data_IF_768327789912
#
_entry.id   IF_768327789912
#
_cell.length_a   1.000
_cell.length_b   1.000
_cell.length_c   1.000
_cell.angle_alpha   90.00
_cell.angle_beta   90.00
_cell.angle_gamma   90.00
#
_symmetry.space_group_name_H-M   'P 1'
#
loop_
_entity.id
_entity.type
_entity.pdbx_description
1 polymer ?
#
# COMPACT_ATOMS: atom_id res chain seq x y z
N UNK A 1 -12.07 -14.19 -36.96
CA UNK A 1 -11.96 -14.47 -35.11
C UNK A 1 -11.60 -12.74 -34.87
N UNK A 2 -12.02 -12.30 -33.85
CA UNK A 2 -11.84 -11.31 -33.01
C UNK A 2 -10.71 -11.44 -31.91
N UNK A 3 -9.79 -11.31 -32.33
CA UNK A 3 -8.40 -11.00 -31.47
C UNK A 3 -8.91 -9.93 -30.40
N UNK A 4 -9.32 -10.07 -29.30
CA UNK A 4 -9.40 -9.00 -28.21
C UNK A 4 -8.74 -9.03 -27.63
N UNK A 5 -7.88 -7.99 -27.95
CA UNK A 5 -6.49 -7.49 -27.13
C UNK A 5 -7.32 -6.56 -26.17
N UNK A 6 -7.05 -7.47 -25.03
CA UNK A 6 -6.47 -7.32 -23.72
C UNK A 6 -5.78 -6.17 -23.20
N UNK A 7 -6.37 -4.68 -23.17
CA UNK A 7 -6.44 -3.62 -22.53
C UNK A 7 -5.54 -3.81 -21.46
N UNK A 8 -4.55 -4.46 -21.07
CA UNK A 8 -3.79 -4.46 -19.68
C UNK A 8 -4.39 -3.86 -18.77
N UNK A 9 -5.18 -4.39 -17.78
CA UNK A 9 -5.77 -3.56 -16.79
C UNK A 9 -4.37 -3.39 -15.74
N UNK A 10 -4.16 -2.05 -15.90
CA UNK A 10 -3.20 -1.95 -14.93
C UNK A 10 -2.92 -1.87 -13.11
N UNK A 11 -2.06 -2.94 -13.15
CA UNK A 11 -2.18 -3.38 -11.54
C UNK A 11 -2.42 -1.90 -10.57
N UNK A 12 -3.64 -2.30 -10.12
CA UNK A 12 -3.92 -1.16 -9.36
C UNK A 12 -3.33 -1.43 -7.56
N UNK A 13 -3.04 -0.33 -7.41
CA UNK A 13 -2.19 -0.92 -5.86
C UNK A 13 -3.69 -0.15 -5.06
N UNK A 14 -3.92 -0.51 -4.32
CA UNK A 14 -4.92 0.49 -2.93
C UNK A 14 -3.97 0.00 -1.86
N UNK A 15 -3.40 1.32 -0.80
CA UNK A 15 -3.01 1.11 0.43
C UNK A 15 -4.09 1.45 1.15
N UNK A 16 -4.08 0.56 2.21
CA UNK A 16 -5.20 0.69 3.49
C UNK A 16 -4.22 0.63 4.86
N UNK A 17 -4.58 1.22 5.68
CA UNK A 17 -4.29 1.23 7.06
C UNK A 17 -4.77 -0.16 8.56
N UNK A 18 -4.05 -1.03 8.93
CA UNK A 18 -4.65 -1.66 9.91
C UNK A 18 -4.41 -1.41 11.05
N UNK A 19 -4.81 -1.81 12.60
CA UNK A 19 -4.54 -1.35 13.55
C UNK A 19 -3.20 -2.75 13.88
N UNK A 20 -2.23 -1.86 14.33
CA UNK A 20 -1.05 -2.69 14.94
C UNK A 20 -1.14 -3.49 15.84
N UNK A 21 -0.81 -5.11 15.64
CA UNK A 21 -1.06 -6.20 16.42
C UNK A 21 0.72 -6.96 16.29
N UNK A 22 0.79 -7.13 17.31
CA UNK A 22 2.22 -8.32 17.61
C UNK A 22 2.21 -9.26 17.32
N UNK A 23 3.60 -9.81 16.38
CA UNK A 23 3.61 -10.90 15.61
C UNK A 23 3.29 -10.95 13.80
N UNK A 24 2.39 -9.81 13.74
CA UNK A 24 1.87 -9.31 12.44
C UNK A 24 2.45 -8.86 11.61
N UNK A 25 2.97 -9.02 10.04
CA UNK A 25 3.75 -8.42 9.57
C UNK A 25 3.66 -7.35 8.87
N UNK A 26 4.48 -6.15 8.91
CA UNK A 26 4.41 -4.72 8.90
C UNK A 26 3.48 -4.26 7.60
N UNK A 27 3.33 -5.10 6.49
CA UNK A 27 2.61 -5.04 5.22
C UNK A 27 2.54 -6.60 4.70
N UNK A 28 0.90 -6.47 4.08
CA UNK A 28 0.02 -7.58 3.95
C UNK A 28 -0.85 -7.35 2.50
N UNK A 29 -0.11 -8.31 1.79
CA UNK A 29 -1.31 -8.07 0.46
C UNK A 29 -2.24 -9.00 0.42
N UNK A 30 -3.51 -8.52 -0.42
CA UNK A 30 -4.61 -9.11 -1.06
C UNK A 30 -4.85 -8.78 -2.31
N UNK A 31 -4.93 -9.97 -3.23
CA UNK A 31 -4.62 -9.79 -4.44
C UNK A 31 -6.24 -10.27 -4.86
N UNK A 32 -6.98 -9.27 -5.35
CA UNK A 32 -7.98 -9.11 -5.97
C UNK A 32 -8.54 -10.13 -7.34
N UNK A 33 -9.62 -10.87 -7.65
CA UNK A 33 -9.49 -11.76 -9.13
C UNK A 33 -9.51 -10.56 -10.21
N UNK A 34 -9.70 -9.40 -10.22
CA UNK A 34 -9.52 -8.45 -11.12
C UNK A 34 -7.69 -7.55 -11.13
N UNK A 35 -6.82 -8.42 -10.61
CA UNK A 35 -5.53 -7.82 -10.62
C UNK A 35 -5.68 -6.53 -9.31
N UNK A 36 -6.08 -5.97 -8.73
CA UNK A 36 -6.36 -4.83 -7.52
C UNK A 36 -5.29 -5.65 -6.57
N UNK A 37 -4.41 -4.65 -5.97
CA UNK A 37 -3.63 -5.20 -4.87
C UNK A 37 -4.22 -4.51 -3.54
N UNK A 38 -4.36 -5.02 -2.82
CA UNK A 38 -5.13 -4.14 -1.33
C UNK A 38 -3.51 -4.94 -0.35
N UNK A 39 -2.63 -3.51 -0.28
CA UNK A 39 -1.69 -3.46 0.23
C UNK A 39 -1.72 -2.64 1.97
N UNK A 40 -1.73 -3.72 2.84
CA UNK A 40 -2.59 -3.04 3.97
C UNK A 40 -1.23 -2.72 5.31
N UNK A 41 -0.98 -1.72 5.68
CA UNK A 41 0.23 -1.40 6.00
C UNK A 41 -0.35 -1.36 7.67
N UNK A 42 0.71 -1.92 8.14
CA UNK A 42 0.90 -1.74 10.04
C UNK A 42 0.71 0.11 10.29
N UNK A 43 -0.32 0.12 10.66
CA UNK A 43 -0.62 1.85 10.92
C UNK A 43 0.47 2.14 12.16
N UNK A 44 1.04 1.86 13.07
CA UNK A 44 2.51 2.20 13.96
C UNK A 44 3.80 2.43 12.79
N UNK A 45 3.74 1.83 12.10
CA UNK A 45 4.99 1.61 10.52
C UNK A 45 4.93 2.92 10.40
N UNK A 46 3.35 3.34 9.57
CA UNK A 46 2.78 4.35 8.89
C UNK A 46 3.17 5.62 9.69
N UNK A 47 2.53 5.97 10.92
CA UNK A 47 2.88 6.95 11.63
C UNK A 47 4.23 7.23 12.12
N UNK A 48 4.99 6.07 12.05
CA UNK A 48 6.52 6.56 12.65
C UNK A 48 6.68 7.03 11.17
N UNK A 49 6.41 6.21 9.61
CA UNK A 49 7.16 6.90 8.44
C UNK A 49 6.88 8.83 8.71
N UNK A 50 5.57 8.74 9.10
CA UNK A 50 5.23 10.40 8.91
C UNK A 50 5.80 11.16 9.74
N UNK A 51 5.92 11.05 10.80
CA UNK A 51 7.27 11.39 12.44
C UNK A 51 7.85 11.87 11.40
N UNK A 52 8.95 11.21 11.19
CA UNK A 52 9.97 10.71 10.18
C UNK A 52 9.98 11.84 8.86
N UNK A 53 9.01 12.12 8.65
CA UNK A 53 8.84 13.02 7.02
C UNK A 53 8.60 14.46 7.60
N UNK A 54 7.82 14.29 8.34
CA UNK A 54 7.67 16.08 9.23
C UNK A 54 8.65 16.49 9.71
N UNK A 55 9.48 15.74 10.66
CA UNK A 55 10.54 15.95 11.19
C UNK A 55 12.29 16.20 9.61
N UNK A 56 12.08 15.56 8.69
CA UNK A 56 12.95 16.01 7.65
C UNK A 56 12.71 17.42 6.96
N UNK A 57 10.99 17.30 6.91
CA UNK A 57 10.61 18.82 6.12
C UNK A 57 10.87 19.93 7.02
N UNK A 58 10.78 19.62 8.16
CA UNK A 58 11.09 21.05 9.47
C UNK A 58 11.92 21.05 9.46
N UNK A 59 13.17 20.48 9.12
CA UNK A 59 15.33 20.51 8.91
C UNK A 59 15.57 20.89 7.83
N UNK A 60 14.55 20.82 7.23
CA UNK A 60 15.21 21.82 5.36
C UNK A 60 14.67 23.05 4.93
N UNK A 61 13.33 23.49 5.77
CA UNK A 61 12.93 24.44 5.98
C UNK A 61 13.21 25.37 7.04
#
# INVERSE_FOLDING_TARGET
MTTLQKQGKKDKVVYSLRPSKPGQATFSDVRLPDGTIIRRVDESVHQRALENAARAFRKQG
#
